data_IF_800624876220
#
_entry.id   IF_800624876220
#
_cell.length_a   1.000
_cell.length_b   1.000
_cell.length_c   1.000
_cell.angle_alpha   90.00
_cell.angle_beta   90.00
_cell.angle_gamma   90.00
#
_symmetry.space_group_name_H-M   'P 1'
#
loop_
_entity.id
_entity.type
_entity.pdbx_description
1 polymer ?
#
# COMPACT_ATOMS: atom_id res chain seq x y z
N UNK A 1 17.18 8.53 16.24
CA UNK A 1 15.83 8.73 17.00
C UNK A 1 15.03 9.62 16.40
N UNK A 2 13.90 9.43 15.66
CA UNK A 2 12.69 10.44 15.51
C UNK A 2 12.03 11.46 16.52
N UNK A 3 12.21 12.99 15.62
CA UNK A 3 11.64 13.58 16.16
C UNK A 3 10.23 13.84 16.36
N UNK A 4 9.06 14.58 17.46
CA UNK A 4 8.04 14.49 17.30
C UNK A 4 7.47 15.45 16.45
N UNK A 5 6.39 15.25 15.67
CA UNK A 5 6.08 16.58 14.77
C UNK A 5 4.78 17.06 15.20
N UNK A 6 4.14 16.64 16.08
CA UNK A 6 2.65 16.86 16.53
C UNK A 6 1.66 16.77 15.61
N UNK A 7 0.82 16.94 16.46
CA UNK A 7 -1.10 16.88 15.69
C UNK A 7 -1.60 17.45 14.33
N UNK A 8 -1.02 18.42 14.55
CA UNK A 8 -1.10 19.49 13.13
C UNK A 8 -0.28 18.86 11.72
N UNK A 9 0.67 18.09 12.28
CA UNK A 9 1.56 17.60 11.22
C UNK A 9 0.45 16.40 11.07
N UNK A 10 0.49 15.27 11.81
CA UNK A 10 -0.24 14.50 11.85
C UNK A 10 -1.21 14.62 10.39
N UNK A 11 -2.52 15.49 11.11
CA UNK A 11 -3.93 15.98 10.46
C UNK A 11 -3.28 16.32 8.79
N UNK A 12 -2.39 16.88 8.55
CA UNK A 12 -1.78 17.80 7.24
C UNK A 12 -1.60 15.93 6.43
N UNK A 13 -0.78 15.18 6.71
CA UNK A 13 -0.41 13.74 6.28
C UNK A 13 -1.81 12.91 6.06
N UNK A 14 -2.68 12.51 7.07
CA UNK A 14 -3.56 12.17 6.75
C UNK A 14 -5.01 12.25 5.22
N UNK A 15 -4.65 13.97 5.84
CA UNK A 15 -5.32 14.74 4.42
C UNK A 15 -4.86 14.42 3.20
N UNK A 16 -3.82 14.35 3.37
CA UNK A 16 -2.99 13.89 1.76
C UNK A 16 -3.19 12.84 1.41
N UNK A 17 -3.51 11.65 2.32
CA UNK A 17 -3.86 10.80 2.03
C UNK A 17 -5.04 10.30 1.28
N UNK A 18 -6.10 10.83 2.17
CA UNK A 18 -7.26 11.01 1.57
C UNK A 18 -7.92 11.64 0.71
N UNK A 19 -7.33 12.31 0.44
CA UNK A 19 -7.38 13.64 -0.99
C UNK A 19 -6.28 12.86 -2.17
N UNK A 20 -5.83 12.16 -2.39
CA UNK A 20 -5.12 11.11 -2.90
C UNK A 20 -6.11 10.93 -3.99
N UNK A 21 -5.70 11.22 -5.62
CA UNK A 21 -6.32 10.56 -6.61
C UNK A 21 -5.99 8.94 -6.55
N UNK A 22 -7.29 8.27 -6.60
CA UNK A 22 -7.23 6.92 -7.37
C UNK A 22 -6.05 6.79 -8.52
N UNK A 23 -5.12 5.55 -8.46
CA UNK A 23 -4.63 5.34 -9.68
C UNK A 23 -3.96 4.47 -9.82
N UNK A 24 -5.84 3.52 -9.52
CA UNK A 24 -5.70 2.04 -10.08
C UNK A 24 -6.05 1.68 -11.80
N UNK A 25 -6.11 2.95 -12.23
CA UNK A 25 -6.66 2.70 -14.01
C UNK A 25 -5.06 2.59 -14.65
N UNK A 26 -3.79 3.35 -14.08
CA UNK A 26 -2.48 3.77 -14.06
C UNK A 26 -1.86 1.77 -14.18
N UNK A 27 -2.25 1.26 -13.52
CA UNK A 27 -1.64 -0.22 -13.27
C UNK A 27 -0.70 -1.27 -14.33
N UNK A 28 -1.65 -0.72 -15.36
CA UNK A 28 -1.37 -1.74 -16.22
C UNK A 28 -0.27 -0.58 -17.35
N UNK A 29 0.11 0.12 -16.68
CA UNK A 29 1.31 0.98 -17.72
C UNK A 29 2.29 1.14 -17.20
N UNK A 30 2.25 0.18 -16.17
CA UNK A 30 3.75 -0.25 -15.30
C UNK A 30 4.26 -1.35 -16.23
N UNK A 31 5.53 -1.41 -16.78
CA UNK A 31 6.57 -1.84 -17.65
C UNK A 31 7.43 -2.44 -16.54
N UNK A 32 8.03 -1.72 -15.84
CA UNK A 32 9.21 -2.35 -15.37
C UNK A 32 8.45 -3.72 -14.03
N UNK A 33 9.53 -4.61 -13.99
CA UNK A 33 9.22 -5.65 -12.92
C UNK A 33 8.96 -5.21 -11.66
N UNK A 34 7.49 -5.80 -11.40
CA UNK A 34 6.77 -5.08 -10.18
C UNK A 34 6.89 -5.93 -9.41
N UNK A 35 7.07 -5.74 -7.78
CA UNK A 35 6.14 -7.06 -6.61
C UNK A 35 5.47 -6.10 -5.96
N UNK A 36 4.44 -7.41 -5.34
CA UNK A 36 3.08 -6.38 -4.56
C UNK A 36 3.33 -7.42 -3.62
N UNK A 37 3.70 -6.55 -2.42
CA UNK A 37 4.00 -7.55 -1.03
C UNK A 37 2.92 -6.79 -0.18
N UNK A 38 2.05 -7.49 0.89
CA UNK A 38 1.11 -7.76 1.71
C UNK A 38 1.08 -8.44 2.63
N UNK A 39 1.01 -7.85 4.12
CA UNK A 39 1.09 -8.76 5.37
C UNK A 39 -0.12 -9.44 5.98
N UNK A 40 -0.43 -10.36 5.97
CA UNK A 40 -1.75 -11.10 6.10
C UNK A 40 -2.37 -10.56 7.27
N UNK A 41 -1.66 -10.06 8.08
CA UNK A 41 -2.27 -9.65 9.22
C UNK A 41 -2.58 -8.02 9.31
N UNK A 42 -2.38 -7.31 8.08
CA UNK A 42 -2.96 -5.80 7.85
C UNK A 42 -4.36 -5.62 8.28
N UNK A 43 -4.46 -4.57 9.33
CA UNK A 43 -5.65 -4.09 9.58
C UNK A 43 -5.70 -2.88 9.74
N UNK A 44 -5.06 -1.94 8.61
CA UNK A 44 -5.27 -0.94 8.22
C UNK A 44 -5.97 -1.08 6.90
N UNK A 45 -5.26 -1.46 5.59
CA UNK A 45 -5.60 -2.02 4.14
C UNK A 45 -6.14 -3.71 4.29
N UNK A 46 -7.07 -3.72 3.64
CA UNK A 46 -7.40 -4.91 3.43
C UNK A 46 -6.58 -5.68 2.54
N UNK A 47 -6.54 -6.84 2.70
CA UNK A 47 -5.42 -7.85 1.97
C UNK A 47 -6.13 -7.56 0.06
N UNK A 48 -7.43 -7.43 -0.24
CA UNK A 48 -8.27 -7.42 -1.26
C UNK A 48 -7.46 -6.14 -2.25
N UNK A 49 -7.49 -5.41 -1.47
CA UNK A 49 -6.36 -4.28 -2.12
C UNK A 49 -5.43 -5.14 -2.89
N UNK A 50 -4.63 -5.40 -2.13
CA UNK A 50 -3.36 -5.97 -3.13
C UNK A 50 -3.29 -6.81 -3.97
N UNK A 51 -4.31 -7.85 -3.60
CA UNK A 51 -5.57 -8.84 -4.81
C UNK A 51 -5.81 -7.63 -6.23
N UNK A 52 -6.82 -7.37 -5.81
CA UNK A 52 -7.29 -6.22 -6.90
C UNK A 52 -6.09 -5.31 -7.79
N UNK A 53 -5.13 -5.18 -7.18
CA UNK A 53 -3.76 -4.76 -7.83
C UNK A 53 -2.90 -6.17 -8.68
N UNK A 54 -2.62 -7.11 -7.97
CA UNK A 54 -2.20 -8.36 -8.63
C UNK A 54 -3.35 -8.64 -9.97
N UNK A 55 -4.22 -8.53 -10.18
CA UNK A 55 -5.14 -9.01 -11.01
C UNK A 55 -5.04 -7.65 -12.18
N UNK A 56 -4.93 -6.60 -11.78
CA UNK A 56 -4.48 -5.60 -12.60
C UNK A 56 -3.43 -5.07 -13.37
N UNK A 57 -2.61 -5.93 -12.55
CA UNK A 57 -0.92 -6.02 -13.36
C UNK A 57 -0.76 -7.33 -13.18
N UNK A 58 -0.88 -8.50 -14.11
CA UNK A 58 -0.46 -9.87 -13.86
C UNK A 58 0.66 -10.28 -14.12
N UNK A 59 2.01 -9.32 -14.40
CA UNK A 59 3.22 -9.59 -14.47
C UNK A 59 3.73 -8.73 -13.11
N UNK A 60 3.21 -8.86 -12.36
CA UNK A 60 3.91 -8.49 -11.21
C UNK A 60 3.81 -9.98 -10.35
N UNK A 61 5.01 -9.68 -9.22
CA UNK A 61 5.21 -11.12 -8.14
C UNK A 61 4.32 -10.64 -7.46
N UNK A 62 3.16 -11.65 -6.59
CA UNK A 62 2.49 -10.92 -5.69
C UNK A 62 2.73 -12.23 -4.28
N UNK A 63 2.88 -11.51 -3.20
CA UNK A 63 3.64 -11.88 -1.73
C UNK A 63 3.04 -11.84 -1.04
N UNK A 64 2.52 -12.79 -0.25
CA UNK A 64 1.94 -12.25 1.03
C UNK A 64 2.90 -12.89 1.88
N UNK A 65 2.77 -12.31 3.25
CA UNK A 65 3.77 -12.13 4.28
C UNK A 65 3.21 -12.89 5.62
N UNK A 66 3.19 -14.04 5.86
CA UNK A 66 2.74 -14.50 7.08
C UNK A 66 2.87 -14.02 8.63
N UNK A 67 2.16 -13.86 9.41
CA UNK A 67 2.61 -13.47 10.93
C UNK A 67 2.62 -12.15 11.01
N UNK A 68 2.98 -11.05 9.38
CA UNK A 68 2.91 -9.70 9.24
C UNK A 68 1.94 -8.92 9.11
N UNK A 69 1.82 -7.72 9.78
CA UNK A 69 0.63 -6.07 9.69
C UNK A 69 0.88 -5.70 8.89
N UNK A 70 0.50 -4.09 8.83
CA UNK A 70 0.76 -3.13 8.11
C UNK A 70 2.16 -2.80 8.05
N UNK A 71 2.24 -2.61 9.13
CA UNK A 71 3.89 -2.33 9.13
C UNK A 71 5.19 -3.61 8.58
N UNK A 72 5.31 -4.14 8.06
CA UNK A 72 6.11 -5.46 7.48
C UNK A 72 7.42 -5.71 8.38
N UNK A 73 7.91 -4.91 9.19
CA UNK A 73 9.69 -5.24 9.52
C UNK A 73 9.08 -4.74 10.64
#
# INVERSE_FOLDING_TARGET
MTTPIGADAFLRQQQAVVQRADLQSMLPSIACPTAIIHGAGDRLIPISAAEEMAAALPTAQFTVVEGAGHFLF
#
